data_IF_230160273278
#
_entry.id   IF_230160273278
#
_cell.length_a   1.000
_cell.length_b   1.000
_cell.length_c   1.000
_cell.angle_alpha   90.00
_cell.angle_beta   90.00
_cell.angle_gamma   90.00
#
_symmetry.space_group_name_H-M   'P 1'
#
loop_
_entity.id
_entity.type
_entity.pdbx_description
1 polymer ?
#
# COMPACT_ATOMS: atom_id res chain seq x y z
N UNK A 1 -4.28 -16.35 14.98
CA UNK A 1 -3.18 -16.21 13.45
C UNK A 1 -4.17 -17.61 12.46
N UNK A 2 -5.24 -16.85 11.73
CA UNK A 2 -6.04 -17.94 11.02
C UNK A 2 -5.40 -17.75 9.58
N UNK A 3 -4.14 -18.65 10.03
CA UNK A 3 -3.34 -18.68 8.19
C UNK A 3 -4.25 -20.25 7.85
N UNK A 4 -3.97 -20.20 6.42
CA UNK A 4 -4.71 -21.40 5.62
C UNK A 4 -3.28 -22.34 4.82
N UNK A 5 -3.00 -23.35 5.46
CA UNK A 5 -1.75 -24.41 5.03
C UNK A 5 -2.49 -24.97 4.10
N UNK A 6 -2.10 -25.21 3.08
CA UNK A 6 -2.39 -25.77 1.80
C UNK A 6 -1.43 -26.87 2.12
N UNK A 7 -1.48 -28.25 2.21
CA UNK A 7 -1.08 -29.99 1.72
C UNK A 7 -1.23 -30.07 0.68
N UNK A 8 -0.45 -30.74 -0.14
CA UNK A 8 -0.47 -30.69 -1.70
C UNK A 8 0.45 -32.17 -1.40
N UNK A 9 -0.21 -33.63 -2.50
CA UNK A 9 1.10 -34.32 -2.98
C UNK A 9 1.97 -33.67 -4.07
N UNK A 10 3.04 -33.58 -4.39
CA UNK A 10 3.70 -33.29 -5.20
C UNK A 10 3.82 -34.57 -6.50
N UNK A 11 3.66 -34.14 -7.80
CA UNK A 11 3.74 -34.89 -8.56
C UNK A 11 5.44 -35.69 -8.53
N UNK A 12 5.30 -36.30 -8.78
CA UNK A 12 6.88 -37.29 -8.97
C UNK A 12 7.82 -36.86 -9.64
N UNK A 13 7.72 -35.81 -11.07
CA UNK A 13 8.44 -35.10 -11.62
C UNK A 13 8.74 -33.50 -11.49
N UNK A 14 8.43 -33.22 -10.24
CA UNK A 14 8.81 -31.90 -9.81
C UNK A 14 10.21 -31.90 -8.60
N UNK A 15 11.16 -31.57 -9.16
CA UNK A 15 12.28 -31.43 -9.01
C UNK A 15 12.80 -30.35 -8.67
N UNK A 16 13.41 -29.57 -7.01
CA UNK A 16 13.79 -28.00 -7.19
C UNK A 16 12.82 -26.96 -7.10
N UNK A 17 11.48 -27.43 -7.74
CA UNK A 17 9.91 -26.67 -8.33
C UNK A 17 10.03 -25.45 -6.86
N UNK A 18 9.52 -24.47 -7.71
CA UNK A 18 8.81 -23.24 -6.84
C UNK A 18 7.40 -23.31 -6.62
N UNK A 19 6.10 -23.97 -5.43
CA UNK A 19 5.13 -24.14 -5.52
C UNK A 19 4.38 -22.89 -5.33
N UNK A 20 3.45 -22.58 -6.04
CA UNK A 20 2.63 -21.09 -5.68
C UNK A 20 1.38 -21.88 -5.48
N UNK A 21 0.73 -21.10 -4.81
CA UNK A 21 -0.64 -21.48 -4.34
C UNK A 21 -1.87 -19.98 -4.42
N UNK A 22 -2.67 -20.27 -5.05
CA UNK A 22 -3.70 -18.88 -4.58
C UNK A 22 -4.88 -19.74 -4.31
N UNK A 23 -5.67 -18.55 -3.30
CA UNK A 23 -7.11 -19.27 -2.37
C UNK A 23 -7.34 -17.36 -2.44
N UNK A 24 -8.84 -17.37 -2.24
CA UNK A 24 -9.57 -16.02 -2.42
C UNK A 24 -9.71 -15.70 -1.30
N UNK A 25 -9.17 -14.69 -1.21
CA UNK A 25 -9.15 -13.89 0.26
C UNK A 25 -7.58 -13.98 0.53
N UNK A 26 -6.91 -14.66 0.15
CA UNK A 26 -5.78 -14.92 0.95
C UNK A 26 -4.41 -14.49 -0.46
N UNK A 27 -3.13 -14.11 0.60
CA UNK A 27 -1.79 -13.67 -0.08
C UNK A 27 -1.63 -15.11 -1.03
N UNK A 28 -0.98 -14.92 -1.92
CA UNK A 28 -0.35 -15.91 -2.90
C UNK A 28 0.53 -16.40 -2.28
N UNK A 29 0.60 -17.48 -1.86
CA UNK A 29 2.02 -18.46 -1.16
C UNK A 29 2.70 -18.79 -1.79
N UNK A 30 3.92 -19.29 -1.93
CA UNK A 30 5.15 -19.47 -2.31
C UNK A 30 5.72 -20.61 -1.45
N UNK A 31 6.24 -21.65 -2.09
CA UNK A 31 7.30 -21.68 -0.89
C UNK A 31 8.54 -23.08 -2.18
N UNK A 32 9.81 -23.51 -1.42
CA UNK A 32 10.55 -23.92 -2.59
C UNK A 32 10.26 -25.77 -2.24
N UNK A 33 10.03 -26.67 -3.17
CA UNK A 33 10.16 -27.96 -3.18
C UNK A 33 10.91 -28.07 -2.55
N UNK A 34 11.40 -29.21 -1.51
CA UNK A 34 12.34 -30.15 -0.67
C UNK A 34 12.47 -31.23 -0.82
N UNK A 35 11.91 -31.87 -1.88
CA UNK A 35 12.19 -33.33 -2.41
C UNK A 35 10.98 -34.50 -1.20
N UNK A 36 10.21 -33.70 -0.33
CA UNK A 36 9.18 -34.39 0.11
C UNK A 36 7.92 -34.85 -0.06
N UNK A 37 7.33 -35.75 -0.37
CA UNK A 37 5.99 -36.22 -0.62
C UNK A 37 4.79 -35.12 -0.64
N UNK A 38 4.87 -34.49 0.61
CA UNK A 38 4.28 -33.48 0.59
C UNK A 38 5.09 -32.22 0.73
N UNK A 39 4.16 -30.65 0.26
CA UNK A 39 4.70 -29.50 0.03
C UNK A 39 3.61 -28.92 1.12
N UNK A 40 4.06 -28.13 2.02
CA UNK A 40 3.31 -27.09 2.41
C UNK A 40 3.30 -25.61 2.45
N UNK A 41 2.35 -24.82 1.69
CA UNK A 41 2.15 -23.41 1.88
C UNK A 41 1.18 -22.58 2.65
N UNK A 42 1.97 -21.56 3.47
CA UNK A 42 0.84 -21.02 3.60
C UNK A 42 1.02 -19.51 3.30
N UNK A 43 -0.35 -19.40 3.25
CA UNK A 43 -1.81 -17.95 3.16
C UNK A 43 -2.01 -17.31 4.22
N UNK A 44 -1.62 -16.12 4.10
CA UNK A 44 -2.50 -15.11 4.66
C UNK A 44 -3.54 -14.09 4.67
N UNK A 45 -4.80 -14.04 4.94
CA UNK A 45 -5.70 -14.19 5.03
C UNK A 45 -5.64 -12.33 4.50
N UNK A 46 -6.35 -11.84 3.45
CA UNK A 46 -6.55 -10.02 3.01
C UNK A 46 -7.73 -9.97 3.41
N UNK A 47 -7.85 -8.99 2.73
CA UNK A 47 -9.32 -7.98 3.13
C UNK A 47 -9.03 -6.91 2.28
N UNK A 48 -10.30 -6.66 1.41
CA UNK A 48 -10.10 -5.67 0.17
C UNK A 48 -10.73 -4.42 0.82
N UNK A 49 -9.84 -3.66 0.49
CA UNK A 49 -10.09 -2.12 0.81
C UNK A 49 -11.12 -1.17 0.07
N UNK A 50 -12.09 0.27 -0.04
CA UNK A 50 -12.41 1.14 -0.94
C UNK A 50 -10.82 1.93 -0.64
N UNK A 51 -10.59 2.74 -1.69
CA UNK A 51 -9.40 3.85 -1.19
C UNK A 51 -10.35 5.01 -1.76
N UNK A 52 -9.85 5.56 -0.88
CA UNK A 52 -10.02 7.31 -0.43
C UNK A 52 -8.61 8.51 0.16
N UNK A 53 -8.42 10.01 -1.35
CA UNK A 53 -7.25 10.24 -1.14
C UNK A 53 -7.22 11.68 -0.59
N UNK A 54 -7.40 12.18 0.49
CA UNK A 54 -7.12 13.30 0.61
C UNK A 54 -5.85 14.16 0.44
N UNK A 55 -5.77 15.59 0.68
CA UNK A 55 -4.80 16.03 0.01
C UNK A 55 -4.93 17.19 1.45
N UNK A 56 -3.85 17.81 1.65
CA UNK A 56 -3.45 18.74 2.70
C UNK A 56 -2.20 19.48 2.62
N UNK A 57 -2.46 21.33 2.44
CA UNK A 57 -1.45 21.79 2.12
C UNK A 57 -0.25 21.74 3.14
N UNK A 58 0.82 21.81 2.90
CA UNK A 58 1.94 21.76 4.10
C UNK A 58 2.54 22.84 4.57
N UNK A 59 1.70 24.02 4.70
CA UNK A 59 1.59 25.04 5.28
C UNK A 59 0.48 25.47 6.46
N UNK A 60 -0.79 24.50 5.80
CA UNK A 60 -2.02 24.36 6.67
C UNK A 60 -2.76 23.03 6.48
N UNK A 61 -2.47 22.31 7.73
CA UNK A 61 -3.07 20.69 7.93
C UNK A 61 -4.46 21.26 8.10
N UNK A 62 -5.21 22.05 8.10
CA UNK A 62 -6.49 22.33 8.23
C UNK A 62 -7.10 23.23 7.11
N UNK A 63 -6.62 23.08 5.92
CA UNK A 63 -6.97 22.94 4.19
C UNK A 63 -6.61 21.57 3.96
N UNK A 64 -8.10 20.87 4.01
CA UNK A 64 -8.14 19.22 3.24
C UNK A 64 -9.20 19.92 2.20
N UNK A 65 -8.71 19.48 0.79
CA UNK A 65 -9.41 18.77 -0.44
C UNK A 65 -9.25 17.39 -0.58
N UNK A 66 -10.70 16.87 -1.10
CA UNK A 66 -10.54 16.12 -1.88
C UNK A 66 -9.37 15.62 -2.96
N UNK A 67 -9.17 14.81 -3.47
CA UNK A 67 -8.15 14.77 -4.75
C UNK A 67 -8.93 15.41 -6.18
N UNK A 68 -8.57 16.52 -6.61
CA UNK A 68 -9.24 17.06 -7.62
C UNK A 68 -9.05 16.34 -8.89
N UNK A 69 -9.68 16.88 -9.89
CA UNK A 69 -9.88 16.24 -11.15
C UNK A 69 -8.95 16.75 -12.08
N UNK A 70 -7.65 15.97 -12.39
CA UNK A 70 -6.41 16.13 -12.95
C UNK A 70 -5.43 15.62 -12.52
N UNK A 71 -5.71 15.78 -10.34
CA UNK A 71 -4.66 14.95 -9.95
C UNK A 71 -4.63 13.43 -10.49
N UNK A 72 -3.46 13.03 -9.91
CA UNK A 72 -3.74 11.84 -9.91
C UNK A 72 -2.38 11.11 -8.52
N UNK A 73 -2.85 10.04 -8.22
CA UNK A 73 -1.73 9.43 -6.94
C UNK A 73 -1.22 7.74 -7.07
N UNK A 74 -0.19 7.66 -7.44
CA UNK A 74 0.30 6.35 -7.12
C UNK A 74 0.99 6.12 -6.07
N UNK A 75 0.31 4.87 -5.08
CA UNK A 75 0.41 4.41 -3.68
C UNK A 75 1.51 3.23 -3.90
N UNK A 76 2.45 2.97 -3.57
CA UNK A 76 3.78 1.15 -2.95
C UNK A 76 2.98 1.48 -1.44
N UNK A 77 2.33 0.04 -1.48
CA UNK A 77 2.50 -0.64 -0.29
C UNK A 77 3.29 -1.79 0.17
N UNK A 78 4.29 -1.78 0.69
CA UNK A 78 5.21 -2.77 0.80
C UNK A 78 5.43 -3.52 2.62
N UNK A 79 4.93 -4.80 2.52
CA UNK A 79 5.07 -4.92 4.17
C UNK A 79 6.21 -5.41 4.89
N UNK A 80 6.47 -5.03 5.46
CA UNK A 80 7.97 -5.20 6.61
C UNK A 80 8.27 -6.53 7.03
N UNK A 81 7.20 -7.37 7.01
CA UNK A 81 7.54 -8.70 7.89
C UNK A 81 7.06 -10.14 6.48
N UNK A 82 6.68 -9.18 6.20
CA UNK A 82 6.75 -10.24 4.56
C UNK A 82 6.95 -9.53 3.16
N UNK A 83 8.01 -9.51 3.08
CA UNK A 83 8.71 -9.14 1.72
C UNK A 83 7.92 -9.37 0.43
N UNK A 84 7.19 -10.51 0.40
CA UNK A 84 6.60 -11.12 -1.00
C UNK A 84 5.25 -10.26 -1.05
N UNK A 85 4.63 -9.55 0.02
CA UNK A 85 3.49 -8.47 -0.16
C UNK A 85 3.47 -7.20 -0.51
N UNK A 86 3.82 -7.02 -1.66
CA UNK A 86 3.82 -5.71 -2.16
C UNK A 86 2.81 -5.32 -3.02
N UNK A 87 2.42 -4.35 -3.60
CA UNK A 87 1.32 -3.74 -4.40
C UNK A 87 1.47 -2.64 -4.55
N UNK A 88 1.57 -2.29 -5.49
CA UNK A 88 1.31 -0.99 -6.50
C UNK A 88 -0.05 -0.43 -7.06
N UNK A 89 -0.37 0.61 -6.60
CA UNK A 89 -1.74 1.18 -7.27
C UNK A 89 -1.69 2.58 -7.35
N UNK A 90 -2.66 2.77 -8.86
CA UNK A 90 -2.22 4.47 -9.32
C UNK A 90 -3.98 4.39 -9.50
N UNK A 91 -4.53 5.89 -9.53
CA UNK A 91 -6.10 6.63 -9.87
C UNK A 91 -5.49 8.23 -10.26
N UNK A 92 -6.58 8.15 -11.31
CA UNK A 92 -6.09 9.50 -11.75
C UNK A 92 -7.44 10.65 -11.12
N UNK A 93 -8.18 9.73 -10.30
CA UNK A 93 -9.37 10.32 -9.82
C UNK A 93 -9.65 10.14 -8.81
N UNK A 94 -10.85 10.72 -7.57
CA UNK A 94 -11.24 10.07 -6.25
C UNK A 94 -12.34 9.59 -6.77
N UNK A 95 -12.85 9.39 -8.28
CA UNK A 95 -14.61 9.14 -8.33
C UNK A 95 -14.01 7.39 -8.67
N UNK A 96 -13.06 7.36 -9.05
CA UNK A 96 -13.02 5.77 -9.90
C UNK A 96 -12.61 4.72 -8.30
N UNK A 97 -13.92 3.97 -8.24
CA UNK A 97 -14.03 3.31 -7.06
C UNK A 97 -12.47 1.91 -7.39
N UNK A 98 -11.97 2.19 -6.60
CA UNK A 98 -10.25 1.70 -6.67
C UNK A 98 -10.42 0.62 -4.89
N UNK A 99 -9.64 -0.19 -5.49
CA UNK A 99 -9.69 -1.74 -4.20
C UNK A 99 -8.04 -2.04 -3.89
N UNK A 100 -7.70 -1.81 -2.81
CA UNK A 100 -6.66 -2.58 -2.51
C UNK A 100 -6.90 -3.46 -1.62
N UNK A 101 -5.98 -4.31 -1.20
CA UNK A 101 -5.71 -5.50 0.08
C UNK A 101 -4.81 -4.83 1.02
N UNK A 102 -5.38 -5.11 1.81
CA UNK A 102 -4.18 -5.25 3.33
C UNK A 102 -4.66 -6.80 3.80
N UNK A 103 -3.37 -7.32 4.69
CA UNK A 103 -3.25 -8.49 5.25
C UNK A 103 -4.31 -8.35 6.52
N UNK A 104 -5.47 -8.94 6.80
CA UNK A 104 -6.65 -9.12 7.45
C UNK A 104 -5.61 -9.51 9.10
N UNK A 105 -5.01 -8.72 9.51
CA UNK A 105 -4.08 -8.90 10.86
C UNK A 105 -3.23 -7.98 11.26
N UNK A 106 -2.78 -7.78 12.75
CA UNK A 106 -1.56 -6.85 12.99
C UNK A 106 -0.34 -7.18 11.82
N UNK A 107 -0.44 -6.06 11.29
CA UNK A 107 0.73 -5.85 10.39
C UNK A 107 1.49 -4.41 10.16
N UNK A 108 2.77 -4.48 9.31
CA UNK A 108 3.58 -3.08 9.14
C UNK A 108 3.51 -2.74 8.01
N UNK A 109 3.30 -1.86 7.43
CA UNK A 109 4.02 -1.27 6.09
C UNK A 109 4.41 -0.26 5.71
N UNK A 110 5.39 -0.46 4.78
CA UNK A 110 5.63 1.00 4.29
C UNK A 110 5.38 1.42 3.14
N UNK A 111 5.20 2.72 3.05
CA UNK A 111 4.08 3.46 2.74
C UNK A 111 4.71 4.43 1.40
N UNK A 112 4.69 4.43 0.00
CA UNK A 112 5.25 5.19 -0.33
C UNK A 112 4.05 5.51 -1.39
N UNK A 113 3.15 6.91 -1.05
CA UNK A 113 2.33 7.56 -2.28
C UNK A 113 2.57 8.77 -2.90
N UNK A 114 2.62 9.24 -4.00
CA UNK A 114 3.29 10.04 -4.34
C UNK A 114 1.86 11.34 -5.10
N UNK A 115 1.47 12.27 -4.77
CA UNK A 115 0.70 12.97 -5.25
C UNK A 115 1.07 13.82 -7.06
N UNK A 116 0.62 13.53 -8.10
CA UNK A 116 1.03 13.86 -9.17
C UNK A 116 -0.11 15.21 -9.84
N UNK A 117 0.06 16.02 -9.92
CA UNK A 117 -0.36 17.02 -10.86
C UNK A 117 -0.10 16.93 -12.39
N UNK A 118 -1.62 17.16 -12.88
CA UNK A 118 -1.73 17.43 -14.68
C UNK A 118 -0.87 15.93 -15.14
N UNK A 119 -0.74 15.04 -14.68
CA UNK A 119 0.31 13.45 -14.97
C UNK A 119 1.55 13.72 -15.17
N UNK A 120 2.13 15.16 -14.85
CA UNK A 120 3.48 14.74 -14.43
C UNK A 120 4.28 15.14 -13.47
N UNK A 121 3.97 15.85 -12.90
CA UNK A 121 4.47 16.83 -11.76
C UNK A 121 4.22 16.35 -10.55
N UNK A 122 5.32 16.00 -9.75
CA UNK A 122 5.32 15.17 -8.21
C UNK A 122 5.56 16.50 -7.45
N UNK A 123 3.69 16.63 -6.94
CA UNK A 123 3.81 18.29 -6.11
C UNK A 123 3.22 17.80 -4.25
N UNK A 124 3.86 16.28 -4.01
CA UNK A 124 3.53 15.98 -2.43
C UNK A 124 3.21 14.84 -2.61
N UNK A 125 2.99 13.94 -1.70
CA UNK A 125 2.95 12.61 -1.06
C UNK A 125 2.22 12.18 0.38
N UNK A 126 2.79 10.53 0.71
CA UNK A 126 3.10 10.57 1.53
C UNK A 126 4.31 9.18 2.13
N UNK A 127 5.10 9.55 2.60
CA UNK A 127 6.27 8.44 3.03
C UNK A 127 6.27 8.27 4.18
N UNK A 128 5.97 6.78 4.86
CA UNK A 128 6.51 6.29 6.07
C UNK A 128 5.86 5.17 6.70
N UNK A 129 6.24 4.16 7.87
CA UNK A 129 5.62 3.06 8.14
C UNK A 129 4.05 2.96 8.91
N UNK A 130 3.39 2.47 8.39
CA UNK A 130 1.91 2.45 8.67
C UNK A 130 2.20 1.30 9.85
N UNK A 131 1.38 0.74 11.03
CA UNK A 131 1.16 0.05 11.90
C UNK A 131 -0.29 -0.45 11.65
N UNK A 132 -0.71 -1.12 10.93
CA UNK A 132 -2.44 -1.53 10.95
C UNK A 132 -2.70 -2.33 12.27
N UNK A 133 -3.56 -2.60 13.27
CA UNK A 133 -4.15 -3.47 13.94
C UNK A 133 -4.90 -3.66 13.65
N UNK A 134 -5.38 -5.04 14.07
CA UNK A 134 -6.63 -5.74 13.34
C UNK A 134 -7.58 -5.45 14.10
N UNK A 135 -8.06 -4.84 15.14
CA UNK A 135 -9.03 -3.82 15.55
C UNK A 135 -9.35 -2.22 14.74
N UNK A 136 -8.27 -1.86 14.17
CA UNK A 136 -8.49 -0.80 13.24
C UNK A 136 -9.41 -1.27 12.07
N UNK A 137 -8.71 -1.99 11.41
CA UNK A 137 -9.34 -3.13 10.21
C UNK A 137 -11.09 -3.38 10.26
N UNK A 138 -11.14 -4.19 11.62
CA UNK A 138 -12.47 -4.84 11.42
C UNK A 138 -13.44 -4.41 11.52
N UNK A 139 -14.49 -4.78 10.47
CA UNK A 139 -15.72 -3.46 10.45
C UNK A 139 -15.41 -2.51 9.18
N UNK A 140 -14.29 -2.48 9.44
CA UNK A 140 -13.98 -1.03 8.13
C UNK A 140 -13.93 -1.75 6.93
N UNK A 141 -14.26 -0.53 5.68
CA UNK A 141 -14.46 -0.85 4.40
C UNK A 141 -13.73 -0.22 3.27
N UNK A 142 -13.02 1.51 4.14
CA UNK A 142 -12.69 2.12 3.08
C UNK A 142 -11.13 2.39 4.31
N UNK A 143 -10.38 2.89 3.14
CA UNK A 143 -9.14 3.56 3.71
C UNK A 143 -8.75 4.93 2.99
N UNK A 144 -8.12 5.62 3.82
CA UNK A 144 -7.99 6.76 3.18
C UNK A 144 -6.64 7.41 3.56
N UNK A 145 -5.89 7.53 2.42
CA UNK A 145 -4.51 8.28 2.44
C UNK A 145 -4.69 9.46 2.29
N UNK A 146 -3.99 10.30 3.27
CA UNK A 146 -3.61 11.70 3.53
C UNK A 146 -2.32 11.96 3.16
N UNK A 147 -2.76 12.83 2.11
CA UNK A 147 -1.16 13.25 0.95
C UNK A 147 -0.55 14.86 1.53
N UNK A 148 0.21 14.99 1.59
CA UNK A 148 0.82 16.40 1.95
C UNK A 148 1.07 17.11 0.21
N UNK A 149 0.36 18.35 -0.01
CA UNK A 149 1.02 18.88 -1.11
C UNK A 149 2.41 19.63 -0.55
N UNK A 150 3.23 20.08 -1.13
CA UNK A 150 4.25 21.03 -0.92
C UNK A 150 3.73 22.36 -1.56
N UNK A 151 4.01 23.23 -0.83
CA UNK A 151 3.85 24.70 -1.08
C UNK A 151 4.80 25.59 -0.62
N UNK A 152 5.35 26.70 -1.54
CA UNK A 152 4.85 26.89 -3.04
C UNK A 152 5.27 25.22 -3.86
N UNK A 153 4.00 25.10 -5.00
CA UNK A 153 3.84 24.30 -5.88
C UNK A 153 5.54 24.05 -6.94
N UNK A 154 6.01 23.02 -6.98
CA UNK A 154 7.48 22.49 -7.42
C UNK A 154 7.00 23.36 -9.05
N UNK A 155 7.87 23.77 -9.94
CA UNK A 155 7.69 24.62 -11.36
C UNK A 155 9.08 23.66 -12.34
N UNK A 156 9.99 24.08 -11.42
CA UNK A 156 11.08 23.10 -12.52
C UNK A 156 11.35 21.92 -11.89
N UNK A 157 12.21 21.38 -12.65
CA UNK A 157 12.24 19.63 -12.29
C UNK A 157 13.73 19.83 -11.36
N UNK A 158 14.00 20.78 -10.83
CA UNK A 158 14.94 20.72 -9.74
C UNK A 158 13.65 20.65 -8.43
N UNK A 159 12.66 21.68 -8.45
CA UNK A 159 11.97 21.72 -7.43
C UNK A 159 11.07 20.82 -7.07
N UNK A 160 10.88 19.72 -8.61
CA UNK A 160 10.42 18.53 -8.25
C UNK A 160 10.85 17.69 -7.51
N UNK A 161 12.31 17.59 -7.88
CA UNK A 161 12.87 16.78 -6.95
C UNK A 161 13.43 17.05 -5.55
N UNK A 162 13.31 18.33 -5.39
CA UNK A 162 13.42 19.11 -3.57
C UNK A 162 11.89 18.65 -3.60
N UNK A 163 11.33 18.76 -4.15
CA UNK A 163 9.43 18.20 -3.47
C UNK A 163 9.79 16.40 -2.98
N UNK A 164 10.26 15.86 -3.88
CA UNK A 164 10.63 14.21 -3.64
C UNK A 164 11.92 14.09 -2.16
N UNK A 165 12.11 15.09 -2.10
CA UNK A 165 13.33 15.02 -1.23
C UNK A 165 12.70 15.42 0.31
N UNK A 166 12.13 16.17 -0.31
CA UNK A 166 10.88 17.06 1.13
C UNK A 166 10.20 15.57 1.84
N UNK A 167 9.83 14.68 0.97
CA UNK A 167 8.98 13.35 1.69
C UNK A 167 9.86 12.57 2.40
N UNK A 168 10.73 12.69 2.26
CA UNK A 168 11.79 11.47 2.48
C UNK A 168 12.44 11.64 3.76
N UNK A 169 12.90 13.46 3.68
CA UNK A 169 13.77 14.28 5.10
C UNK A 169 12.94 14.57 6.29
N UNK A 170 11.78 15.29 5.49
CA UNK A 170 10.61 15.96 6.73
C UNK A 170 9.21 14.77 7.41
N UNK A 171 9.85 14.47 8.51
CA UNK A 171 8.92 13.24 9.06
C UNK A 171 7.82 14.22 10.07
N UNK A 172 7.87 15.23 9.96
CA UNK A 172 6.97 15.63 10.96
C UNK A 172 5.37 15.88 10.45
N UNK A 173 5.10 15.64 9.17
CA UNK A 173 3.57 15.60 8.88
C UNK A 173 3.48 13.73 8.81
N UNK A 174 3.89 12.63 9.02
CA UNK A 174 4.42 11.86 9.09
C UNK A 174 3.13 10.71 10.10
N UNK A 175 2.90 11.42 11.05
CA UNK A 175 2.67 10.82 12.51
C UNK A 175 0.91 11.75 12.07
N UNK A 176 0.94 12.80 11.86
CA UNK A 176 -0.09 13.61 11.51
C UNK A 176 -1.23 12.85 10.37
N UNK A 177 -0.58 12.59 9.19
CA UNK A 177 -1.52 11.97 7.90
C UNK A 177 -1.10 10.82 7.61
N UNK A 178 -0.96 10.22 8.68
CA UNK A 178 -1.50 8.41 8.62
C UNK A 178 -2.05 8.14 7.56
N UNK A 179 -2.17 6.92 7.13
CA UNK A 179 -3.48 6.33 6.60
C UNK A 179 -4.39 6.03 7.10
N UNK A 180 -6.09 5.59 7.09
CA UNK A 180 -6.98 6.41 8.13
C UNK A 180 -8.35 5.22 7.74
N UNK A 181 -8.86 4.72 8.90
CA UNK A 181 -9.84 3.40 8.36
C UNK A 181 -11.12 4.05 8.54
N UNK A 182 -12.27 3.78 7.51
CA UNK A 182 -13.85 4.09 8.19
C UNK A 182 -14.72 2.92 7.79
#
# INVERSE_FOLDING_TARGET
>A
MGAYRLRTKIPSACTNGELSALLDGYMHGKTVYEGTDYAEILMMPVKKFKVNFNKYDSDNFNRVEQLPKGDSVVVVITSLSDPDFEQVYSTESSEDVSEIELINWDHTYHIEAFLIQDGQRVIGGYVGDWNVKYPDIAGKSTVTFNLVQKIPIAVSEEEQANAALYLSDDKSYQEQLKPTFS
#
